data_IF_461914719038
#
_entry.id   IF_461914719038
#
_cell.length_a   1.000
_cell.length_b   1.000
_cell.length_c   1.000
_cell.angle_alpha   90.00
_cell.angle_beta   90.00
_cell.angle_gamma   90.00
#
_symmetry.space_group_name_H-M   'P 1'
#
loop_
_entity.id
_entity.type
_entity.pdbx_description
1 polymer ?
#
# COMPACT_ATOMS: atom_id res chain seq x y z
N UNK A 1 0.33 12.26 24.30
CA UNK A 1 -0.67 10.82 24.35
C UNK A 1 -0.18 9.70 23.21
N UNK A 2 -0.33 8.56 23.91
CA UNK A 2 0.07 7.29 23.34
C UNK A 2 -1.52 6.83 22.48
N UNK A 3 -0.77 6.31 20.84
CA UNK A 3 -2.26 5.54 19.65
C UNK A 3 -1.50 4.58 19.54
N UNK A 4 -2.96 3.65 19.14
CA UNK A 4 -2.81 2.20 19.01
C UNK A 4 -3.13 2.49 17.42
N UNK A 5 -2.35 1.75 16.65
CA UNK A 5 -2.63 1.41 15.02
C UNK A 5 -2.49 -0.26 15.24
N UNK A 6 -3.56 -0.42 14.46
CA UNK A 6 -3.72 -2.21 14.05
C UNK A 6 -3.84 -2.18 12.43
N UNK A 7 -2.95 -3.12 11.83
CA UNK A 7 -2.60 -3.31 10.43
C UNK A 7 -3.42 -4.79 10.05
N UNK A 8 -4.13 -4.77 9.05
CA UNK A 8 -5.35 -6.17 8.92
C UNK A 8 -5.23 -6.52 7.73
N UNK A 9 -3.81 -7.37 7.96
CA UNK A 9 -3.75 -8.53 6.58
C UNK A 9 -4.30 -9.58 6.54
N UNK A 10 -4.40 -9.96 5.17
CA UNK A 10 -5.38 -11.62 5.05
C UNK A 10 -4.60 -12.64 5.66
N UNK A 11 -3.58 -12.64 6.20
CA UNK A 11 -2.66 -13.83 6.89
C UNK A 11 -1.85 -13.45 8.31
N UNK A 12 -1.98 -11.97 8.43
CA UNK A 12 -1.15 -11.42 9.85
C UNK A 12 -2.43 -10.51 10.04
N UNK A 13 -2.18 -10.29 11.51
CA UNK A 13 -2.49 -9.28 12.00
C UNK A 13 -1.15 -7.94 12.90
N UNK A 14 -1.11 -6.62 13.07
CA UNK A 14 -0.22 -6.13 13.32
C UNK A 14 -0.70 -5.14 13.92
N UNK A 15 0.12 -4.27 15.21
CA UNK A 15 -0.57 -3.69 16.12
C UNK A 15 0.84 -3.19 16.72
N UNK A 16 1.04 -1.57 17.03
CA UNK A 16 1.59 -0.56 17.39
C UNK A 16 1.00 0.36 18.39
N UNK A 17 1.87 0.58 19.61
CA UNK A 17 1.66 1.54 19.97
C UNK A 17 2.87 2.72 19.99
N UNK A 18 2.49 4.03 19.72
CA UNK A 18 3.38 5.28 19.34
C UNK A 18 2.76 6.07 19.95
N UNK A 19 4.07 6.99 20.82
CA UNK A 19 3.82 8.24 21.27
C UNK A 19 3.53 9.42 20.32
N UNK A 20 3.62 10.56 21.22
CA UNK A 20 3.91 11.86 20.49
C UNK A 20 4.30 12.03 19.31
N UNK A 21 6.14 11.55 19.88
CA UNK A 21 7.47 12.13 19.11
C UNK A 21 6.94 10.97 17.75
N UNK A 22 6.54 9.82 17.84
CA UNK A 22 6.42 8.95 16.63
C UNK A 22 7.22 7.93 17.11
N UNK A 23 7.76 7.64 18.73
CA UNK A 23 8.41 6.56 19.08
C UNK A 23 7.81 5.19 18.83
N UNK A 24 8.09 4.08 18.92
CA UNK A 24 7.55 3.26 19.25
C UNK A 24 7.50 2.30 20.76
N UNK A 25 6.42 2.49 21.08
CA UNK A 25 6.67 1.63 23.00
C UNK A 25 6.14 0.13 22.51
N UNK A 26 5.26 -0.27 21.75
CA UNK A 26 5.20 -1.88 21.88
C UNK A 26 4.72 -2.05 20.25
N UNK A 27 5.02 -3.09 19.81
CA UNK A 27 4.73 -3.99 18.05
C UNK A 27 4.92 -5.32 18.28
N UNK A 28 3.56 -6.01 18.03
CA UNK A 28 3.38 -7.34 17.89
C UNK A 28 3.19 -7.14 16.26
N UNK A 29 3.08 -8.55 15.98
CA UNK A 29 2.80 -9.02 14.68
C UNK A 29 2.33 -10.74 15.67
N UNK A 30 0.59 -11.18 14.43
CA UNK A 30 0.40 -12.45 14.98
C UNK A 30 -0.66 -12.78 13.67
N UNK A 31 -0.37 -14.26 13.66
CA UNK A 31 -1.18 -14.66 12.40
C UNK A 31 -2.97 -14.49 12.47
N UNK A 32 -3.48 -13.92 11.60
CA UNK A 32 -5.10 -13.58 11.24
C UNK A 32 -5.55 -15.01 11.52
N UNK A 33 -6.70 -14.71 12.51
CA UNK A 33 -7.33 -15.95 12.73
C UNK A 33 -8.46 -16.57 11.64
N UNK A 34 -8.20 -18.11 11.69
CA UNK A 34 -8.97 -19.01 10.69
C UNK A 34 -10.18 -19.24 10.85
N UNK A 35 -10.99 -19.26 11.89
CA UNK A 35 -12.63 -19.05 12.58
C UNK A 35 -13.35 -18.51 12.11
N UNK A 36 -13.07 -17.32 10.97
CA UNK A 36 -14.40 -16.65 10.75
C UNK A 36 -14.21 -15.54 10.89
N UNK A 37 -15.34 -14.90 10.97
CA UNK A 37 -15.95 -13.10 11.17
C UNK A 37 -15.65 -12.78 12.67
N UNK A 38 -16.25 -13.41 13.34
CA UNK A 38 -16.34 -13.55 15.19
C UNK A 38 -15.52 -13.57 15.56
N UNK A 39 -14.56 -14.40 15.56
CA UNK A 39 -13.29 -14.95 15.64
C UNK A 39 -12.24 -13.57 15.45
N UNK A 40 -12.23 -13.77 14.51
CA UNK A 40 -11.49 -12.00 13.70
C UNK A 40 -11.95 -10.59 14.26
N UNK A 41 -12.79 -10.40 14.89
CA UNK A 41 -13.25 -9.02 15.70
C UNK A 41 -12.77 -9.63 17.02
N UNK A 42 -13.01 -11.10 18.09
CA UNK A 42 -12.75 -11.01 18.90
C UNK A 42 -11.00 -10.74 19.53
N UNK A 43 -10.46 -11.18 18.46
CA UNK A 43 -8.85 -11.47 18.74
C UNK A 43 -8.15 -10.22 18.26
N UNK A 44 -8.79 -8.84 16.93
CA UNK A 44 -8.28 -6.92 17.32
C UNK A 44 -8.65 -7.13 18.70
N UNK A 45 -9.68 -7.10 18.92
CA UNK A 45 -9.94 -6.53 20.61
C UNK A 45 -9.45 -7.01 21.36
N UNK A 46 -8.90 -7.75 21.63
CA UNK A 46 -7.86 -8.47 23.01
C UNK A 46 -6.50 -7.93 22.40
N UNK A 47 -5.86 -8.20 21.04
CA UNK A 47 -4.43 -7.25 20.95
C UNK A 47 -4.61 -5.67 21.38
N UNK A 48 -5.56 -4.95 20.88
CA UNK A 48 -5.89 -3.65 21.78
C UNK A 48 -5.85 -3.70 22.98
N UNK A 49 -6.74 -4.30 23.94
CA UNK A 49 -6.93 -4.73 25.46
C UNK A 49 -5.68 -5.07 25.82
N UNK A 50 -5.27 -5.77 25.07
CA UNK A 50 -3.80 -6.25 25.67
C UNK A 50 -2.48 -5.26 25.59
N UNK A 51 -2.30 -4.17 24.18
CA UNK A 51 -1.71 -3.49 23.91
C UNK A 51 -1.47 -2.28 25.00
N UNK A 52 -2.94 -2.02 25.76
CA UNK A 52 -3.78 -1.02 26.61
C UNK A 52 -3.04 -1.15 27.87
N UNK A 53 -3.11 -2.59 28.59
CA UNK A 53 -2.73 -2.86 29.63
C UNK A 53 -1.22 -3.32 29.85
N UNK A 54 -0.43 -3.47 28.54
CA UNK A 54 1.21 -3.32 28.56
C UNK A 54 1.60 -1.86 28.66
N UNK A 55 1.10 -0.58 27.97
CA UNK A 55 1.31 0.47 27.39
C UNK A 55 1.20 1.41 29.04
N UNK A 56 -0.16 0.75 29.73
CA UNK A 56 -0.77 1.60 30.98
C UNK A 56 -1.21 2.80 30.71
N UNK A 57 -2.29 2.50 29.56
CA UNK A 57 -2.80 4.10 29.23
C UNK A 57 -4.20 3.54 28.20
N UNK A 58 -5.36 4.41 28.29
CA UNK A 58 -6.56 3.71 27.35
C UNK A 58 -6.30 4.58 26.27
N UNK A 59 -6.32 4.05 24.88
CA UNK A 59 -5.58 4.82 23.96
C UNK A 59 -6.61 4.83 22.33
N UNK A 60 -6.58 6.31 21.81
CA UNK A 60 -6.92 6.16 20.62
C UNK A 60 -6.87 4.98 19.41
N UNK A 61 -7.54 4.37 18.97
CA UNK A 61 -7.34 3.13 17.99
C UNK A 61 -7.55 3.70 16.54
N UNK A 62 -6.30 3.41 15.61
CA UNK A 62 -6.82 3.41 14.27
C UNK A 62 -6.31 1.99 13.48
N UNK A 63 -7.43 2.02 12.47
CA UNK A 63 -7.21 0.58 11.85
C UNK A 63 -6.68 0.84 10.48
N UNK A 64 -5.90 0.04 9.99
CA UNK A 64 -5.55 -0.01 8.59
C UNK A 64 -5.66 -1.25 8.11
N UNK A 65 -6.77 -1.61 6.92
CA UNK A 65 -7.61 -2.96 6.75
C UNK A 65 -7.03 -2.91 4.96
N UNK A 66 -7.37 -4.10 4.54
CA UNK A 66 -7.16 -3.75 2.85
C UNK A 66 -8.00 -3.65 2.36
N UNK A 67 -9.12 -2.92 1.36
CA UNK A 67 -10.10 -1.93 0.96
C UNK A 67 -10.91 -1.12 2.12
N UNK A 68 -11.79 -0.70 2.31
CA UNK A 68 -12.54 0.37 2.76
C UNK A 68 -14.08 -0.02 3.50
N UNK A 69 -14.31 0.50 4.09
CA UNK A 69 -15.58 0.93 5.11
C UNK A 69 -16.96 1.70 3.82
N UNK A 70 -17.68 0.74 3.49
CA UNK A 70 -18.67 1.40 2.13
C UNK A 70 -19.61 2.78 3.18
N UNK A 71 -19.39 3.92 2.40
CA UNK A 71 -19.89 4.98 3.55
C UNK A 71 -21.73 5.07 3.09
N UNK A 72 -22.15 3.85 2.16
CA UNK A 72 -23.56 3.93 1.91
C UNK A 72 -24.06 2.54 2.45
N UNK A 73 -23.47 1.43 3.05
CA UNK A 73 -23.77 -0.01 3.75
C UNK A 73 -22.97 -0.08 4.83
N UNK A 74 -21.75 1.23 5.09
CA UNK A 74 -21.09 0.63 6.35
C UNK A 74 -20.14 -0.72 6.65
N UNK A 75 -20.33 -1.57 5.79
CA UNK A 75 -19.60 -2.88 5.25
C UNK A 75 -18.39 -2.46 4.93
N UNK A 76 -17.17 -3.36 5.21
CA UNK A 76 -16.39 -3.50 4.18
C UNK A 76 -15.71 -3.80 3.17
N UNK A 77 -15.39 -2.91 2.16
CA UNK A 77 -15.75 -3.27 0.75
C UNK A 77 -13.86 -3.99 0.30
N UNK A 78 -14.31 -4.45 -0.89
CA UNK A 78 -13.19 -5.13 -1.51
C UNK A 78 -11.60 -6.01 -0.58
N UNK A 79 -12.26 -5.91 0.31
CA UNK A 79 -11.32 -6.68 1.01
C UNK A 79 -11.25 -8.25 0.32
N UNK A 80 -11.22 -8.71 -0.01
CA UNK A 80 -11.68 -10.19 -1.10
C UNK A 80 -10.88 -11.04 -0.54
N UNK A 81 -9.40 -10.98 -0.04
CA UNK A 81 -8.73 -12.29 0.87
C UNK A 81 -8.99 -12.31 2.22
N UNK A 82 -9.81 -11.54 3.04
CA UNK A 82 -10.52 -11.52 3.98
C UNK A 82 -12.12 -12.33 4.54
N UNK A 83 -11.81 -12.97 5.67
CA UNK A 83 -13.09 -12.91 6.38
C UNK A 83 -14.25 -11.36 6.61
N UNK A 84 -13.39 -10.68 7.10
CA UNK A 84 -13.99 -9.47 7.32
C UNK A 84 -14.90 -8.64 5.82
N UNK A 85 -14.72 -9.41 4.67
CA UNK A 85 -14.88 -8.54 3.29
C UNK A 85 -16.78 -8.53 3.52
N UNK A 86 -17.41 -7.52 3.67
CA UNK A 86 -18.75 -8.22 3.18
C UNK A 86 -19.40 -7.56 4.44
N UNK A 87 -18.75 -7.18 5.77
CA UNK A 87 -18.87 -7.17 7.31
C UNK A 87 -18.99 -5.82 8.25
N UNK A 88 -19.70 -5.58 8.62
CA UNK A 88 -19.94 -4.70 9.57
C UNK A 88 -19.04 -4.31 10.77
N UNK A 89 -17.50 -4.47 10.35
CA UNK A 89 -16.38 -4.43 11.16
C UNK A 89 -15.77 -3.20 11.98
N UNK A 90 -15.92 -2.03 11.71
CA UNK A 90 -16.37 -0.86 12.30
C UNK A 90 -17.07 -1.03 13.52
N UNK A 91 -18.27 -0.85 13.47
CA UNK A 91 -19.68 -0.72 14.15
C UNK A 91 -19.26 -1.95 15.20
N UNK A 92 -18.76 -3.16 14.65
CA UNK A 92 -18.61 -4.40 15.71
C UNK A 92 -17.66 -4.32 16.89
N UNK A 93 -16.18 -3.58 15.76
CA UNK A 93 -15.42 -3.52 16.60
C UNK A 93 -15.29 -2.40 18.01
N UNK A 94 -16.55 -0.97 17.49
CA UNK A 94 -16.27 0.26 18.54
C UNK A 94 -17.22 -0.56 19.63
N UNK A 95 -18.84 -1.43 19.24
CA UNK A 95 -19.13 -2.21 20.02
C UNK A 95 -18.56 -2.95 21.23
N UNK A 96 -17.80 -3.69 20.52
CA UNK A 96 -16.50 -4.73 21.31
C UNK A 96 -15.76 -3.89 22.35
N UNK A 97 -14.94 -2.81 21.53
CA UNK A 97 -14.29 -1.74 22.95
C UNK A 97 -14.88 -0.32 22.90
N UNK A 98 -15.85 -0.60 23.48
CA UNK A 98 -16.87 0.85 23.83
C UNK A 98 -16.53 1.91 23.46
N UNK A 99 -15.84 1.99 22.57
CA UNK A 99 -15.24 3.51 22.15
C UNK A 99 -15.32 3.08 20.25
N UNK A 100 -15.38 4.36 20.01
CA UNK A 100 -15.17 4.96 18.32
C UNK A 100 -13.14 4.74 18.23
N UNK A 101 -13.40 4.28 16.45
CA UNK A 101 -12.61 3.32 16.12
C UNK A 101 -12.31 4.46 14.31
N UNK A 102 -11.21 4.53 14.38
CA UNK A 102 -10.89 5.32 12.62
C UNK A 102 -10.23 4.03 12.32
N UNK A 103 -11.00 4.06 10.80
CA UNK A 103 -10.58 3.53 9.85
C UNK A 103 -9.84 3.60 8.67
N UNK A 104 -8.96 3.42 8.05
CA UNK A 104 -8.58 3.54 6.43
C UNK A 104 -7.86 2.37 5.83
N UNK A 105 -7.55 2.67 4.52
CA UNK A 105 -7.05 1.32 3.95
C UNK A 105 -5.51 1.60 3.96
N UNK A 106 -5.06 0.02 4.04
CA UNK A 106 -3.99 0.05 3.98
C UNK A 106 -2.87 0.84 3.31
N UNK A 107 -3.20 1.07 2.49
CA UNK A 107 -1.98 2.07 2.00
C UNK A 107 -2.34 3.47 1.83
N UNK A 108 -3.27 4.16 2.27
CA UNK A 108 -3.91 5.68 2.78
C UNK A 108 -3.03 5.44 4.41
N UNK A 109 -3.25 4.61 5.16
CA UNK A 109 -2.19 4.43 6.23
C UNK A 109 -0.80 4.46 6.08
N UNK A 110 -0.37 3.73 4.67
CA UNK A 110 1.53 4.08 4.58
C UNK A 110 1.64 5.48 4.12
N UNK A 111 0.45 5.90 3.35
CA UNK A 111 1.09 7.28 2.61
C UNK A 111 0.94 8.23 3.66
N UNK A 112 0.01 8.20 4.56
CA UNK A 112 0.01 8.88 6.49
C UNK A 112 1.26 9.19 6.85
N UNK A 113 1.88 7.66 7.26
CA UNK A 113 3.00 7.22 7.70
C UNK A 113 4.16 7.82 7.34
N UNK A 114 4.22 7.76 6.17
CA UNK A 114 5.37 8.41 5.26
C UNK A 114 5.27 10.05 5.30
N UNK A 115 3.95 10.46 5.58
CA UNK A 115 4.00 12.01 5.25
C UNK A 115 4.54 12.58 6.53
N UNK A 116 4.03 12.19 7.83
CA UNK A 116 3.50 12.65 8.87
C UNK A 116 5.69 12.44 9.13
N UNK A 117 6.02 11.43 9.27
CA UNK A 117 7.44 11.28 9.69
C UNK A 117 8.52 10.11 9.15
N UNK A 118 7.75 9.63 7.87
CA UNK A 118 8.62 8.57 7.23
C UNK A 118 9.47 9.46 5.86
N UNK A 119 9.74 8.81 4.53
CA UNK A 119 10.22 9.20 3.67
C UNK A 119 9.74 11.04 2.81
N UNK A 120 9.02 11.18 2.98
CA UNK A 120 8.06 12.26 2.38
C UNK A 120 7.59 13.37 3.69
N UNK A 121 8.50 13.30 4.78
CA UNK A 121 8.18 13.97 6.17
C UNK A 121 8.53 15.94 5.45
N UNK A 122 7.57 16.39 5.55
CA UNK A 122 7.70 17.89 5.42
C UNK A 122 7.43 18.42 4.09
N UNK A 123 6.74 17.11 3.22
CA UNK A 123 6.12 17.28 2.20
C UNK A 123 4.45 17.73 2.03
N UNK A 124 3.77 18.45 1.25
CA UNK A 124 2.46 18.47 1.79
C UNK A 124 1.34 17.84 0.80
N UNK A 125 2.02 17.57 -0.54
CA UNK A 125 1.06 16.83 -1.26
C UNK A 125 1.78 15.29 -1.50
N UNK A 126 1.22 13.92 -1.12
CA UNK A 126 1.95 12.61 -0.77
C UNK A 126 1.12 11.52 -1.35
N UNK A 127 1.93 10.69 -2.29
CA UNK A 127 1.70 9.73 -2.81
C UNK A 127 2.27 8.54 -2.23
N UNK A 128 1.79 7.67 -1.59
CA UNK A 128 2.26 6.50 -1.46
C UNK A 128 1.49 5.08 -2.11
N UNK A 129 2.51 4.07 -2.88
CA UNK A 129 2.48 3.59 -3.53
C UNK A 129 2.96 2.14 -3.06
N UNK A 130 2.50 1.12 -2.82
CA UNK A 130 3.08 -0.20 -2.51
C UNK A 130 2.62 -1.32 -3.23
N UNK A 131 3.91 -1.69 -3.84
CA UNK A 131 4.19 -3.24 -5.00
C UNK A 131 4.63 -4.31 -4.14
N UNK A 132 3.70 -4.85 -4.28
CA UNK A 132 3.72 -6.49 -3.73
C UNK A 132 2.96 -7.66 -4.57
N UNK A 133 2.14 -8.02 -4.07
CA UNK A 133 1.08 -9.31 -4.28
C UNK A 133 0.05 -8.66 -5.24
N UNK A 134 0.02 -7.36 -4.90
CA UNK A 134 -0.96 -6.39 -5.74
C UNK A 134 -0.31 -5.15 -5.60
N UNK A 135 -1.16 -3.88 -6.36
CA UNK A 135 -0.11 -2.72 -6.48
C UNK A 135 -1.60 -1.49 -5.66
N UNK A 136 -1.07 -1.46 -4.26
CA UNK A 136 -1.71 -0.21 -4.23
C UNK A 136 -1.71 0.80 -3.94
N UNK A 137 -1.88 2.12 -4.00
CA UNK A 137 -1.93 3.43 -3.58
C UNK A 137 -2.64 4.13 -2.17
N UNK A 138 -2.32 5.22 -2.04
CA UNK A 138 -2.82 5.95 -0.82
C UNK A 138 -2.44 7.54 -1.33
N UNK A 139 -3.11 8.31 -0.64
CA UNK A 139 -2.97 9.56 -1.03
C UNK A 139 -2.83 10.05 0.67
N UNK A 140 -1.99 11.47 0.62
CA UNK A 140 -1.90 12.42 2.00
C UNK A 140 -1.52 13.58 1.46
N UNK A 141 -2.36 14.18 2.18
CA UNK A 141 -2.26 16.05 1.77
C UNK A 141 -2.09 16.56 3.09
N UNK A 142 -1.00 17.72 3.36
CA UNK A 142 -1.25 18.36 4.59
C UNK A 142 -0.96 17.27 5.90
N UNK A 143 -0.38 16.35 5.96
CA UNK A 143 -0.33 15.26 6.71
C UNK A 143 -1.83 14.54 7.28
N UNK A 144 -3.02 14.44 6.20
CA UNK A 144 -4.00 13.90 6.34
C UNK A 144 -4.77 13.02 5.44
N UNK A 145 -4.51 11.68 5.53
CA UNK A 145 -4.97 10.83 4.43
C UNK A 145 -6.56 11.07 3.82
N UNK A 146 -6.40 11.13 2.03
CA UNK A 146 -7.48 11.01 1.62
C UNK A 146 -7.78 9.83 1.46
N UNK A 147 -9.54 10.16 1.97
CA UNK A 147 -10.33 8.63 1.72
C UNK A 147 -11.07 8.94 -0.12
N UNK A 148 -11.61 10.09 -0.34
CA UNK A 148 -12.29 10.74 -0.89
C UNK A 148 -13.69 10.50 -0.96
N UNK A 149 -14.36 10.71 -1.99
CA UNK A 149 -16.40 10.42 -1.95
C UNK A 149 -17.05 9.34 -1.88
N UNK A 150 -15.44 8.25 -2.41
CA UNK A 150 -16.34 6.93 -2.24
C UNK A 150 -15.32 5.86 -1.59
N UNK A 151 -14.67 6.36 -0.79
CA UNK A 151 -13.76 5.64 -0.11
C UNK A 151 -12.72 4.50 -0.45
N UNK A 152 -12.39 4.92 -2.18
CA UNK A 152 -11.36 4.02 -2.81
C UNK A 152 -10.14 5.25 -3.52
N UNK A 153 -10.14 6.49 -2.91
CA UNK A 153 -9.11 7.11 -3.36
C UNK A 153 -7.47 6.74 -3.17
N UNK A 154 -6.79 6.71 -4.40
CA UNK A 154 -5.61 6.09 -4.29
C UNK A 154 -5.73 4.33 -5.08
N UNK A 155 -6.72 3.84 -5.38
CA UNK A 155 -7.04 3.03 -6.45
C UNK A 155 -6.42 3.10 -7.29
N UNK A 156 -5.24 3.12 -7.97
CA UNK A 156 -4.97 3.77 -9.17
C UNK A 156 -4.33 2.55 -9.67
N UNK A 157 -3.78 1.30 -9.11
CA UNK A 157 -3.72 0.15 -9.43
C UNK A 157 -4.63 -0.65 -10.49
N UNK A 158 -5.51 -0.26 -10.14
CA UNK A 158 -6.95 -0.73 -11.02
C UNK A 158 -7.30 0.01 -12.49
N UNK A 159 -6.60 1.54 -12.26
CA UNK A 159 -6.37 1.85 -13.86
C UNK A 159 -5.92 1.37 -14.85
N UNK A 160 -6.17 1.77 -16.23
CA UNK A 160 -5.40 0.82 -17.28
C UNK A 160 -4.07 1.40 -17.24
N UNK A 161 -3.05 0.53 -17.69
CA UNK A 161 -1.99 0.73 -17.69
C UNK A 161 -1.75 2.43 -18.91
N UNK A 162 -1.03 3.37 -18.62
CA UNK A 162 -1.36 4.76 -19.65
C UNK A 162 -0.34 4.35 -20.62
N UNK A 163 -0.69 5.10 -21.82
CA UNK A 163 0.17 4.51 -23.00
C UNK A 163 0.38 3.14 -23.40
N UNK A 164 0.02 2.01 -23.33
CA UNK A 164 0.74 0.82 -23.69
C UNK A 164 1.09 1.02 -24.77
N UNK A 165 1.86 -0.02 -25.47
CA UNK A 165 2.38 -0.43 -26.74
C UNK A 165 1.52 -1.37 -27.27
N UNK A 166 1.54 -1.91 -28.28
CA UNK A 166 0.82 -2.46 -29.24
C UNK A 166 0.72 -3.92 -28.57
N UNK A 167 2.38 -4.31 -28.19
CA UNK A 167 2.38 -5.60 -27.20
C UNK A 167 1.80 -5.77 -25.82
N UNK A 168 1.51 -4.62 -25.28
CA UNK A 168 0.66 -4.46 -24.21
C UNK A 168 -0.66 -5.03 -24.10
N UNK A 169 -1.04 -4.47 -25.61
CA UNK A 169 -3.19 -4.68 -25.37
C UNK A 169 -3.18 -6.08 -26.23
N UNK A 170 -4.43 -6.60 -25.37
CA UNK A 170 -5.43 -6.02 -24.33
C UNK A 170 -5.06 -5.92 -23.30
N UNK A 171 -4.18 -6.22 -22.59
CA UNK A 171 -3.06 -6.36 -21.42
C UNK A 171 -3.83 -7.90 -20.30
N UNK A 172 -2.95 -7.97 -19.43
CA UNK A 172 -3.27 -9.10 -18.88
C UNK A 172 -4.73 -9.22 -18.03
N UNK A 173 -5.16 -10.14 -17.69
CA UNK A 173 -6.31 -10.30 -16.85
C UNK A 173 -6.22 -10.05 -15.46
N UNK A 174 -6.97 -8.86 -14.85
CA UNK A 174 -7.10 -8.71 -13.50
C UNK A 174 -8.00 -9.17 -12.26
N UNK A 175 -7.42 -9.08 -11.24
CA UNK A 175 -8.26 -10.01 -10.26
C UNK A 175 -9.48 -9.10 -10.20
N UNK A 176 -9.77 -7.65 -10.55
CA UNK A 176 -11.25 -6.94 -10.56
C UNK A 176 -11.71 -7.09 -12.01
N UNK A 177 -11.79 -8.19 -12.58
CA UNK A 177 -11.90 -8.56 -13.93
C UNK A 177 -11.74 -7.81 -15.29
N UNK A 178 -11.61 -6.58 -15.19
CA UNK A 178 -10.93 -5.77 -16.62
C UNK A 178 -9.24 -6.54 -16.57
N UNK A 179 -9.32 -6.20 -18.16
CA UNK A 179 -8.09 -6.71 -18.90
C UNK A 179 -6.75 -4.97 -18.63
N UNK A 180 -5.66 -5.28 -18.23
CA UNK A 180 -4.91 -4.02 -18.97
C UNK A 180 -4.58 -3.41 -17.36
N UNK A 181 -5.11 -3.58 -16.34
CA UNK A 181 -4.68 -2.90 -15.22
C UNK A 181 -3.77 -2.72 -14.81
N UNK A 182 -2.79 -1.53 -13.89
CA UNK A 182 -1.76 -1.29 -13.68
C UNK A 182 -1.33 -2.41 -12.86
N UNK A 183 -2.00 -3.09 -11.85
CA UNK A 183 -1.81 -4.16 -11.04
C UNK A 183 -1.09 -5.70 -11.69
N UNK A 184 -1.93 -5.37 -12.82
CA UNK A 184 -1.47 -6.86 -13.77
C UNK A 184 -0.18 -6.58 -14.05
N UNK A 185 0.18 -5.32 -14.41
CA UNK A 185 1.37 -5.27 -14.82
C UNK A 185 2.86 -5.09 -13.88
N UNK A 186 2.51 -4.58 -12.57
CA UNK A 186 3.39 -4.10 -12.06
C UNK A 186 2.98 -4.59 -10.51
N UNK A 187 2.44 -5.65 -10.22
CA UNK A 187 2.52 -6.29 -8.76
C UNK A 187 3.79 -7.82 -9.14
N UNK A 188 4.20 -8.28 -8.24
CA UNK A 188 4.97 -9.36 -7.92
C UNK A 188 4.49 -10.42 -9.15
N UNK A 189 3.23 -10.84 -9.08
CA UNK A 189 3.00 -11.81 -10.10
C UNK A 189 3.04 -11.47 -11.93
N UNK A 190 2.82 -9.99 -12.24
CA UNK A 190 2.71 -9.71 -12.73
C UNK A 190 4.13 -9.28 -13.57
N UNK A 191 5.14 -9.21 -12.61
CA UNK A 191 6.82 -9.21 -13.29
C UNK A 191 7.17 -10.31 -13.74
N UNK A 192 7.03 -11.91 -12.55
CA UNK A 192 7.06 -12.59 -12.81
C UNK A 192 6.62 -13.42 -14.28
N UNK A 193 5.19 -13.00 -14.38
CA UNK A 193 4.79 -13.09 -15.80
C UNK A 193 5.29 -12.91 -16.79
N UNK A 194 5.45 -11.38 -16.61
CA UNK A 194 6.18 -10.70 -17.89
C UNK A 194 7.68 -11.46 -18.51
N UNK A 195 8.51 -12.26 -17.47
CA UNK A 195 9.53 -12.68 -17.38
C UNK A 195 9.48 -14.00 -17.99
N UNK A 196 8.64 -14.97 -17.87
CA UNK A 196 7.96 -16.28 -18.26
C UNK A 196 7.82 -16.17 -19.63
N UNK A 197 7.21 -14.73 -19.56
CA UNK A 197 6.45 -14.96 -21.37
C UNK A 197 8.13 -14.43 -22.12
N UNK A 198 8.62 -13.27 -21.74
CA UNK A 198 9.94 -13.33 -22.76
C UNK A 198 10.84 -14.04 -22.65
N UNK A 199 10.97 -15.11 -21.97
CA UNK A 199 12.59 -15.85 -21.59
C UNK A 199 12.02 -17.09 -21.66
N UNK A 200 10.86 -17.74 -21.23
CA UNK A 200 10.39 -18.96 -21.26
C UNK A 200 10.74 -19.86 -19.64
N UNK A 201 10.83 -18.64 -19.01
CA UNK A 201 11.40 -19.03 -17.64
C UNK A 201 10.60 -18.55 -16.36
N UNK A 202 10.11 -19.85 -15.42
CA UNK A 202 9.65 -19.02 -14.14
C UNK A 202 10.26 -18.65 -13.02
N UNK A 203 10.67 -17.48 -12.90
CA UNK A 203 11.47 -17.26 -11.86
C UNK A 203 10.26 -16.21 -10.34
N UNK A 204 10.83 -16.20 -9.46
CA UNK A 204 9.86 -15.58 -8.71
C UNK A 204 10.92 -13.81 -8.74
N UNK A 205 9.82 -12.90 -8.39
CA UNK A 205 10.65 -11.34 -8.54
C UNK A 205 11.81 -11.24 -7.64
N UNK A 206 12.44 -11.56 -6.43
CA UNK A 206 13.21 -11.54 -5.86
C UNK A 206 14.55 -12.23 -6.88
N UNK A 207 14.27 -13.17 -7.72
CA UNK A 207 15.60 -13.91 -8.11
C UNK A 207 15.74 -13.26 -9.41
N UNK A 208 14.62 -12.82 -10.29
CA UNK A 208 15.09 -11.51 -11.20
C UNK A 208 15.53 -10.40 -10.71
N UNK A 209 15.44 -10.18 -10.00
CA UNK A 209 16.37 -8.63 -9.05
C UNK A 209 17.64 -8.75 -8.87
N UNK A 210 18.07 -10.05 -8.39
CA UNK A 210 19.48 -10.72 -7.88
C UNK A 210 19.99 -10.96 -9.10
N UNK A 211 19.42 -11.43 -10.01
CA UNK A 211 20.25 -12.10 -11.04
C UNK A 211 20.59 -11.34 -12.39
N UNK A 212 19.43 -10.19 -12.17
CA UNK A 212 19.79 -8.59 -13.20
C UNK A 212 20.85 -8.08 -12.73
N UNK A 213 21.42 -7.72 -11.62
CA UNK A 213 22.46 -7.64 -11.07
C UNK A 213 23.28 -8.27 -11.00
N UNK A 214 23.17 -9.57 -10.84
CA UNK A 214 24.94 -10.51 -11.50
C UNK A 214 24.78 -10.25 -12.70
N UNK A 215 23.82 -9.73 -13.58
CA UNK A 215 24.70 -9.80 -15.53
C UNK A 215 23.60 -11.00 -16.31
N UNK A 216 22.76 -10.92 -15.76
CA UNK A 216 21.69 -12.14 -16.16
C UNK A 216 20.64 -10.95 -17.24
N UNK A 217 21.07 -11.21 -18.83
CA UNK A 217 20.37 -10.45 -19.64
C UNK A 217 18.78 -10.21 -19.76
N UNK A 218 18.09 -11.58 -19.37
CA UNK A 218 16.68 -11.49 -19.52
C UNK A 218 16.45 -11.28 -18.55
N UNK A 219 16.63 -11.72 -17.22
CA UNK A 219 15.93 -10.63 -16.18
C UNK A 219 16.52 -9.00 -16.25
N UNK A 220 17.68 -8.75 -16.82
CA UNK A 220 17.58 -6.84 -17.14
C UNK A 220 16.75 -6.42 -17.76
N UNK A 221 16.47 -7.21 -19.07
CA UNK A 221 15.63 -6.81 -19.85
C UNK A 221 14.00 -6.49 -19.27
N UNK A 222 13.97 -7.55 -18.55
CA UNK A 222 12.49 -7.46 -17.80
C UNK A 222 11.89 -6.59 -16.82
N UNK A 223 13.42 -6.02 -16.16
CA UNK A 223 13.17 -5.11 -15.40
C UNK A 223 13.17 -4.00 -15.76
N UNK A 224 13.91 -3.95 -17.12
CA UNK A 224 13.63 -2.30 -17.64
C UNK A 224 12.37 -2.24 -18.21
N UNK A 225 11.48 -3.22 -19.00
CA UNK A 225 10.38 -3.14 -19.18
C UNK A 225 9.07 -2.75 -17.58
N UNK A 226 9.91 -3.41 -16.50
CA UNK A 226 9.11 -2.89 -15.10
C UNK A 226 8.97 -1.35 -15.14
N UNK A 227 10.32 -0.70 -15.30
CA UNK A 227 10.36 0.70 -15.05
C UNK A 227 9.98 1.44 -15.69
N UNK A 228 9.62 1.15 -17.03
CA UNK A 228 9.13 1.78 -18.03
C UNK A 228 7.80 1.94 -18.10
N UNK A 229 7.36 0.46 -17.03
CA UNK A 229 5.81 0.83 -16.84
C UNK A 229 5.19 1.10 -16.01
N UNK A 230 6.21 1.60 -14.81
CA UNK A 230 6.21 1.74 -13.67
C UNK A 230 6.48 3.45 -13.61
N UNK A 231 7.22 3.90 -14.92
CA UNK A 231 7.84 5.48 -15.25
C UNK A 231 6.03 5.85 -15.54
N UNK A 232 5.92 5.22 -16.79
CA UNK A 232 4.17 5.69 -17.64
C UNK A 232 3.16 5.51 -16.43
N UNK A 233 2.83 4.69 -15.71
CA UNK A 233 1.71 4.61 -14.38
C UNK A 233 2.09 6.02 -13.34
N UNK A 234 3.05 6.13 -12.66
CA UNK A 234 3.64 6.86 -12.28
C UNK A 234 3.66 8.72 -12.41
N UNK A 235 4.11 8.78 -14.02
CA UNK A 235 3.29 9.99 -14.77
C UNK A 235 2.32 10.21 -14.69
N UNK A 236 1.41 9.66 -14.65
CA UNK A 236 -0.25 9.88 -14.71
C UNK A 236 -0.80 10.20 -13.90
N UNK A 237 0.65 9.62 -12.29
CA UNK A 237 -0.20 10.45 -10.92
C UNK A 237 0.25 11.91 -10.76
N UNK A 238 1.60 12.04 -11.62
CA UNK A 238 2.49 13.38 -11.52
C UNK A 238 1.03 14.40 -12.40
N UNK A 239 1.21 13.98 -13.38
CA UNK A 239 0.27 14.86 -14.51
C UNK A 239 -1.61 15.19 -13.78
N UNK A 240 -1.98 14.01 -12.83
CA UNK A 240 -3.18 14.46 -12.35
C UNK A 240 -2.95 14.88 -10.72
N UNK A 241 -1.63 14.73 -9.87
CA UNK A 241 -2.21 15.00 -8.37
C UNK A 241 -0.87 15.71 -8.52
N UNK A 242 -0.04 15.74 -8.90
CA UNK A 242 1.78 16.66 -8.93
C UNK A 242 1.74 16.61 -7.64
N UNK A 243 2.32 15.47 -7.04
CA UNK A 243 3.07 15.02 -5.53
C UNK A 243 4.14 15.67 -5.89
N UNK A 244 4.30 16.18 -4.45
CA UNK A 244 5.82 16.70 -3.99
C UNK A 244 6.89 15.34 -3.54
N UNK A 245 6.32 14.14 -3.61
CA UNK A 245 6.90 12.90 -2.80
C UNK A 245 6.43 11.93 -3.29
N UNK A 246 6.49 10.92 -4.22
CA UNK A 246 6.22 9.37 -4.29
C UNK A 246 7.39 8.48 -3.68
N UNK A 247 6.32 7.47 -2.83
CA UNK A 247 6.89 6.98 -1.45
C UNK A 247 6.74 5.37 -1.80
N UNK A 248 7.64 4.53 -2.45
CA UNK A 248 7.77 3.12 -3.00
C UNK A 248 7.77 2.67 -1.61
N UNK A 249 6.71 1.59 -1.32
CA UNK A 249 6.60 0.47 -0.15
C UNK A 249 6.33 -0.77 -0.61
N UNK A 250 6.37 -1.43 -0.11
CA UNK A 250 6.24 -3.31 -0.28
C UNK A 250 6.95 -4.01 -0.82
N UNK A 251 7.16 -5.50 -1.33
CA UNK A 251 8.84 -5.94 -1.12
C UNK A 251 9.31 -5.92 -2.39
N UNK A 252 8.75 -5.38 -3.58
CA UNK A 252 9.31 -5.01 -4.80
C UNK A 252 10.06 -3.43 -4.62
N UNK A 253 9.92 -3.04 -3.26
CA UNK A 253 10.85 -1.25 -3.49
C UNK A 253 11.90 -1.63 -2.67
N UNK A 254 11.93 -2.96 -2.75
CA UNK A 254 13.72 -3.09 -2.23
C UNK A 254 14.19 -2.97 -3.30
N UNK A 255 13.61 -2.98 -4.70
CA UNK A 255 14.74 -2.80 -5.46
C UNK A 255 14.95 -1.32 -5.81
N UNK A 256 16.53 -1.23 -5.26
CA UNK A 256 17.20 -0.09 -5.28
C UNK A 256 17.17 1.10 -7.09
N UNK A 257 17.34 -0.01 -7.49
CA UNK A 257 17.43 0.56 -8.97
C UNK A 257 15.76 1.31 -9.32
N UNK A 258 14.86 0.77 -8.96
CA UNK A 258 13.39 1.43 -8.82
C UNK A 258 13.29 3.14 -9.00
N UNK A 259 14.24 3.68 -7.95
CA UNK A 259 14.49 5.30 -7.20
C UNK A 259 15.14 5.27 -8.13
N UNK A 260 16.03 4.96 -8.85
CA UNK A 260 17.62 5.51 -9.40
C UNK A 260 16.92 5.93 -11.18
N UNK A 261 16.27 4.49 -11.19
CA UNK A 261 16.19 4.67 -12.69
C UNK A 261 14.66 4.80 -13.75
N UNK A 262 13.25 4.99 -12.75
CA UNK A 262 12.37 5.30 -12.78
C UNK A 262 12.30 6.63 -12.95
N UNK A 263 12.61 7.75 -12.54
CA UNK A 263 12.32 9.10 -12.29
C UNK A 263 13.35 9.53 -13.95
N UNK A 264 14.23 9.09 -14.41
CA UNK A 264 14.74 9.54 -15.45
C UNK A 264 13.74 9.32 -16.92
N UNK A 265 12.74 8.47 -16.51
CA UNK A 265 11.97 7.74 -17.54
C UNK A 265 10.39 8.21 -17.69
N UNK A 266 10.02 9.06 -16.33
CA UNK A 266 8.86 9.45 -16.71
C UNK A 266 8.50 10.58 -17.06
N UNK A 267 10.15 11.54 -16.80
CA UNK A 267 9.97 12.83 -17.89
C UNK A 267 9.39 13.48 -19.11
N UNK A 268 9.58 11.94 -19.94
CA UNK A 268 8.71 12.00 -21.08
C UNK A 268 7.58 11.69 -21.12
N UNK A 269 6.88 11.92 -20.15
CA UNK A 269 5.37 11.20 -19.85
C UNK A 269 4.35 12.29 -19.20
N UNK A 270 5.28 12.95 -18.84
CA UNK A 270 4.76 14.39 -17.75
C UNK A 270 4.63 15.55 -18.18
N UNK A 271 3.40 15.98 -18.79
CA UNK A 271 2.95 17.15 -19.22
C UNK A 271 3.71 18.68 -18.68
N UNK A 272 5.01 18.67 -18.28
CA UNK A 272 5.83 20.10 -17.92
C UNK A 272 7.32 19.60 -18.19
N UNK A 273 7.87 21.10 -18.59
CA UNK A 273 9.13 21.62 -19.32
C UNK A 273 9.94 20.75 -17.91
N UNK A 274 10.00 20.63 -17.00
CA UNK A 274 10.61 20.41 -15.26
C UNK A 274 10.09 19.36 -14.31
N UNK A 275 10.10 18.16 -14.10
CA UNK A 275 9.68 17.66 -13.08
C UNK A 275 10.41 17.42 -11.94
N UNK A 276 10.25 17.88 -10.61
CA UNK A 276 10.60 18.06 -9.50
C UNK A 276 9.95 17.02 -8.55
N UNK A 277 9.15 15.94 -8.71
CA UNK A 277 8.59 15.08 -8.19
C UNK A 277 9.40 14.41 -7.32
N UNK A 278 9.66 14.26 -6.38
CA UNK A 278 10.90 12.82 -6.24
C UNK A 278 10.41 11.57 -5.78
N UNK A 279 11.09 10.22 -5.93
CA UNK A 279 10.70 8.98 -5.74
C UNK A 279 11.84 8.76 -4.83
N UNK A 280 10.78 7.92 -3.72
CA UNK A 280 12.01 7.52 -2.27
C UNK A 280 11.33 6.29 -2.06
N UNK A 281 12.18 5.48 -0.95
CA UNK A 281 11.39 4.45 -0.53
C UNK A 281 11.06 4.82 0.43
N UNK A 282 10.05 4.14 0.89
CA UNK A 282 9.78 3.93 2.57
C UNK A 282 10.60 4.22 3.63
N UNK A 283 10.55 4.94 4.84
CA UNK A 283 11.39 4.82 5.47
C UNK A 283 10.86 3.93 6.76
N UNK A 284 10.01 3.83 7.11
CA UNK A 284 9.47 2.72 8.06
C UNK A 284 9.25 1.21 7.46
N UNK A 285 9.28 0.80 6.39
CA UNK A 285 9.46 -0.44 5.43
C UNK A 285 8.01 -1.11 6.30
N UNK A 286 8.20 -2.53 6.54
CA UNK A 286 6.53 -3.15 6.82
C UNK A 286 6.46 -2.30 7.87
N UNK A 287 6.26 -1.31 8.77
CA UNK A 287 6.11 -0.91 9.87
C UNK A 287 5.27 0.49 9.78
N UNK A 288 4.85 0.55 8.21
CA UNK A 288 4.63 1.81 7.32
C UNK A 288 2.90 1.98 7.65
N UNK A 289 2.12 0.60 7.77
CA UNK A 289 1.04 0.83 7.53
C UNK A 289 0.47 0.83 8.78
N UNK A 290 0.69 0.03 10.22
CA UNK A 290 0.43 -0.03 11.21
C UNK A 290 0.95 1.33 11.72
N UNK A 291 2.34 2.28 11.77
CA UNK A 291 2.46 3.63 12.13
C UNK A 291 1.10 4.15 11.65
N UNK A 292 1.00 4.49 10.53
CA UNK A 292 -0.48 5.15 9.60
C UNK A 292 -1.48 5.09 10.05
N UNK A 293 -1.86 4.08 10.19
CA UNK A 293 -3.25 3.51 11.96
C UNK A 293 -2.68 4.29 12.73
N UNK A 294 -2.05 4.31 13.44
CA UNK A 294 -1.89 5.39 14.90
C UNK A 294 -2.11 6.75 14.69
N UNK A 295 -1.54 7.29 13.86
CA UNK A 295 -1.62 8.32 13.30
C UNK A 295 -3.14 8.99 12.55
N UNK A 296 -4.10 8.17 12.61
CA UNK A 296 -5.53 8.51 11.95
C UNK A 296 -6.22 9.33 12.94
N UNK A 297 -6.15 9.46 14.07
CA UNK A 297 -5.93 10.36 15.70
C UNK A 297 -5.06 11.80 15.36
#
# INVERSE_FOLDING_TARGET
>A
MIRIGVDIGGTKIEIAAIDESGAELLRRRESAPRGGYAEAIEAIAQLVLEAEREVGAHCPVGIGTPGAVSRGSGVLKNAYASALNGMPVKPDLERRLGREVRFANDANCFALSEAIDGAAKGAQVVFGVILGTGVGGGIAVDGQAIEGANAICGEWGHNSLPWPAPEEMPGPRCACGRNGCIEAFLSGPGLARDHRLATGEARAPADIAARAESGDRGCAGTLERYEERLARALASVINLLDPEVIVLGGGLSRMERLVRNVPARWTRHVYSDSVVTRLARAAHGDASGVRGAARLW
#
